data_IF_948891573435
#
_entry.id   IF_948891573435
#
_cell.length_a   1.000
_cell.length_b   1.000
_cell.length_c   1.000
_cell.angle_alpha   90.00
_cell.angle_beta   90.00
_cell.angle_gamma   90.00
#
_symmetry.space_group_name_H-M   'P 1'
#
loop_
_entity.id
_entity.type
_entity.pdbx_description
1 polymer ?
#
# COMPACT_ATOMS: atom_id res chain seq x y z
N UNK A 1 21.86 7.81 63.64
CA UNK A 1 23.15 7.16 63.21
C UNK A 1 21.38 5.66 63.07
N UNK A 2 20.91 5.42 61.82
CA UNK A 2 21.50 6.06 60.66
C UNK A 2 20.14 5.45 59.67
N UNK A 3 19.66 6.00 58.63
CA UNK A 3 18.09 5.66 58.43
C UNK A 3 18.87 5.56 56.29
N UNK A 4 19.14 4.53 55.93
CA UNK A 4 19.57 4.03 54.93
C UNK A 4 18.26 4.46 53.78
N UNK A 5 18.63 5.61 52.96
CA UNK A 5 17.61 5.88 52.16
C UNK A 5 17.48 4.68 50.74
N UNK A 6 16.59 4.00 50.18
CA UNK A 6 17.13 3.16 48.97
C UNK A 6 16.46 4.03 47.63
N UNK A 7 17.40 4.14 46.68
CA UNK A 7 16.71 4.66 45.63
C UNK A 7 16.54 3.68 44.61
N UNK A 8 15.53 4.22 43.92
CA UNK A 8 14.69 2.94 42.79
C UNK A 8 15.78 3.22 41.70
N UNK A 9 16.62 1.87 41.40
CA UNK A 9 16.79 2.00 39.79
C UNK A 9 16.27 1.83 38.66
N UNK A 10 15.83 3.00 37.85
CA UNK A 10 14.71 2.74 36.68
C UNK A 10 16.10 2.47 35.77
N UNK A 11 15.52 0.99 35.39
CA UNK A 11 16.13 0.81 33.80
C UNK A 11 15.36 1.33 33.09
N UNK A 12 16.94 1.98 32.30
CA UNK A 12 16.80 2.02 30.96
C UNK A 12 16.26 1.43 30.04
N UNK A 13 14.82 1.76 29.43
CA UNK A 13 14.42 0.97 28.47
C UNK A 13 15.13 1.50 27.31
N UNK A 14 15.53 0.36 26.71
CA UNK A 14 16.26 0.67 25.11
C UNK A 14 15.90 1.57 23.96
N UNK A 15 15.83 2.47 23.78
CA UNK A 15 15.26 3.51 22.51
C UNK A 15 15.15 2.50 21.64
N UNK A 16 14.23 2.43 20.87
CA UNK A 16 14.03 1.83 19.36
C UNK A 16 14.62 2.60 18.10
N UNK A 17 15.27 1.67 17.55
CA UNK A 17 15.75 3.12 16.66
C UNK A 17 14.68 3.77 15.89
N UNK A 18 15.10 5.30 15.96
CA UNK A 18 14.39 6.29 14.73
C UNK A 18 14.10 5.78 13.76
N UNK A 19 13.22 5.18 13.09
CA UNK A 19 12.45 4.65 12.26
C UNK A 19 12.14 6.32 11.95
N UNK A 20 12.74 7.17 11.00
CA UNK A 20 12.38 8.29 10.86
C UNK A 20 11.17 7.86 9.48
N UNK A 21 9.78 7.75 10.22
CA UNK A 21 8.72 7.45 8.45
C UNK A 21 8.74 8.58 8.16
N UNK A 22 9.14 8.83 6.71
CA UNK A 22 8.74 9.52 5.58
C UNK A 22 6.94 9.26 5.64
N UNK A 23 6.59 10.03 6.48
CA UNK A 23 5.12 9.47 6.15
C UNK A 23 4.67 10.86 5.19
N UNK A 24 4.59 10.48 4.09
CA UNK A 24 3.61 10.88 3.09
C UNK A 24 2.37 11.42 2.89
N UNK A 25 1.93 12.48 3.02
CA UNK A 25 0.62 12.66 3.53
C UNK A 25 -1.10 12.28 2.88
N UNK A 26 -1.95 11.50 3.61
CA UNK A 26 -2.71 10.96 3.11
C UNK A 26 -3.59 11.51 1.53
N UNK A 27 -3.79 13.12 1.58
CA UNK A 27 -3.98 13.92 0.49
C UNK A 27 -3.00 13.14 -0.94
N UNK A 28 -1.79 13.93 -0.30
CA UNK A 28 -0.71 13.77 -1.26
C UNK A 28 -0.60 12.06 -2.06
N UNK A 29 -0.81 10.99 -1.12
CA UNK A 29 -0.65 9.64 -1.77
C UNK A 29 -2.36 9.52 -2.96
N UNK A 30 -3.28 10.03 -2.29
CA UNK A 30 -4.28 10.26 -3.49
C UNK A 30 -4.32 10.62 -4.82
N UNK A 31 -3.98 12.16 -4.83
CA UNK A 31 -3.57 12.80 -5.64
C UNK A 31 -2.60 12.67 -6.75
N UNK A 32 -1.82 12.33 -5.94
CA UNK A 32 -0.24 11.49 -6.82
C UNK A 32 0.17 10.04 -6.44
N UNK A 33 -0.46 9.26 -6.66
CA UNK A 33 0.20 7.82 -6.22
C UNK A 33 1.34 7.59 -6.74
N UNK A 34 2.02 7.21 -6.01
CA UNK A 34 3.45 5.94 -6.61
C UNK A 34 2.82 4.19 -6.98
N UNK A 35 1.75 3.94 -6.51
CA UNK A 35 0.78 2.66 -6.63
C UNK A 35 -0.58 2.35 -6.74
N UNK A 36 -1.05 1.52 -7.64
CA UNK A 36 -2.44 2.06 -7.46
C UNK A 36 -2.84 0.41 -7.84
N UNK A 37 -3.66 0.04 -6.48
CA UNK A 37 -4.51 -1.47 -7.15
C UNK A 37 -5.68 -1.44 -7.89
N UNK A 38 -6.14 -2.19 -8.54
CA UNK A 38 -7.39 -2.03 -9.13
C UNK A 38 -8.45 -3.38 -9.03
N UNK A 39 -9.34 -3.36 -7.78
CA UNK A 39 -10.20 -4.21 -7.16
C UNK A 39 -11.13 -4.46 -8.31
N UNK A 40 -11.50 -5.80 -8.64
CA UNK A 40 -12.34 -5.76 -9.88
C UNK A 40 -11.69 -5.70 -11.00
N UNK A 41 -10.16 -5.76 -11.57
CA UNK A 41 -10.31 -5.24 -12.57
C UNK A 41 -10.53 -6.48 -13.47
N UNK A 42 -10.69 -6.02 -14.80
CA UNK A 42 -11.10 -6.72 -15.81
C UNK A 42 -10.07 -6.77 -17.21
N UNK A 43 -10.01 -7.86 -17.64
CA UNK A 43 -9.53 -8.00 -19.27
C UNK A 43 -9.85 -7.33 -20.32
N UNK A 44 -11.77 -7.26 -19.86
CA UNK A 44 -12.47 -6.58 -20.81
C UNK A 44 -12.07 -5.27 -20.55
N UNK A 45 -11.42 -4.13 -20.99
CA UNK A 45 -10.66 -2.58 -21.18
C UNK A 45 -12.31 -1.82 -21.56
N UNK A 46 -13.58 -2.46 -21.45
CA UNK A 46 -14.42 -1.46 -21.86
C UNK A 46 -15.22 -1.58 -20.61
N UNK A 47 -15.37 -2.85 -19.81
CA UNK A 47 -15.88 -3.14 -18.49
C UNK A 47 -15.78 -1.80 -17.10
N UNK A 48 -16.50 -1.63 -16.76
CA UNK A 48 -16.06 -0.27 -15.01
C UNK A 48 -14.87 -0.94 -15.02
N UNK A 49 -14.63 -2.35 -14.55
CA UNK A 49 -13.54 -2.62 -13.97
C UNK A 49 -12.03 -2.52 -14.77
N UNK A 50 -12.42 -2.60 -15.98
CA UNK A 50 -11.59 -2.84 -16.61
C UNK A 50 -10.83 -1.17 -17.34
N UNK A 51 -11.94 -0.19 -17.70
CA UNK A 51 -11.36 0.83 -18.16
C UNK A 51 -10.07 1.52 -17.33
N UNK A 52 -10.25 1.38 -15.75
CA UNK A 52 -8.75 1.81 -14.92
C UNK A 52 -7.71 1.83 -15.31
N UNK A 53 -8.02 0.30 -15.28
CA UNK A 53 -6.04 -0.52 -15.72
C UNK A 53 -6.09 -0.21 -17.30
N UNK A 54 -6.94 0.45 -18.14
CA UNK A 54 -6.82 0.25 -19.38
C UNK A 54 -6.03 1.85 -19.70
N UNK A 55 -6.80 2.41 -18.92
CA UNK A 55 -6.45 4.04 -19.05
C UNK A 55 -4.94 3.92 -17.96
N UNK A 56 -4.88 3.49 -16.88
CA UNK A 56 -3.11 3.62 -16.13
C UNK A 56 -2.15 2.89 -17.28
N UNK A 57 -2.25 1.98 -17.70
CA UNK A 57 -1.69 1.21 -19.11
C UNK A 57 -0.94 2.64 -20.05
N UNK A 58 -2.33 2.60 -20.41
CA UNK A 58 -2.41 3.53 -22.33
C UNK A 58 -1.56 5.25 -21.68
N UNK A 59 -1.89 5.39 -20.74
CA UNK A 59 -0.94 7.03 -20.45
C UNK A 59 0.32 6.80 -19.61
N UNK A 60 0.71 5.58 -19.52
CA UNK A 60 2.14 5.05 -18.91
C UNK A 60 2.18 5.81 -17.58
N UNK A 61 1.39 4.75 -17.11
CA UNK A 61 1.68 5.08 -15.52
C UNK A 61 3.01 5.01 -14.90
N UNK A 62 3.31 5.36 -13.82
CA UNK A 62 5.19 5.19 -14.41
C UNK A 62 5.02 4.15 -12.76
N UNK A 63 4.31 4.45 -11.96
CA UNK A 63 3.71 3.81 -10.90
C UNK A 63 3.63 2.21 -10.75
N UNK A 64 3.51 1.57 -9.79
CA UNK A 64 3.24 0.11 -9.44
C UNK A 64 1.46 -0.28 -9.90
N UNK A 65 1.04 -0.84 -10.69
CA UNK A 65 0.01 -0.89 -10.63
C UNK A 65 -0.37 -2.75 -10.59
N UNK A 66 -1.46 -2.59 -9.71
CA UNK A 66 -1.68 -4.09 -9.33
C UNK A 66 -3.45 -4.78 -9.81
N UNK A 67 -3.21 -5.03 -10.44
CA UNK A 67 -4.97 -5.71 -10.96
C UNK A 67 -5.37 -6.91 -9.64
N UNK A 68 -6.15 -6.67 -9.22
CA UNK A 68 -6.92 -7.71 -8.39
C UNK A 68 -8.07 -8.36 -8.92
N UNK A 69 -8.28 -9.67 -9.19
CA UNK A 69 -9.14 -10.71 -9.68
C UNK A 69 -9.22 -11.70 -9.19
N UNK A 70 -9.93 -12.38 -8.25
CA UNK A 70 -9.78 -13.52 -7.79
C UNK A 70 -10.46 -15.32 -8.89
N UNK A 71 -10.30 -14.93 -10.41
CA UNK A 71 -10.66 -15.57 -11.04
C UNK A 71 -9.04 -15.48 -12.17
N UNK A 72 -8.51 -14.61 -12.65
CA UNK A 72 -7.68 -14.85 -13.35
C UNK A 72 -6.53 -14.04 -12.77
N UNK A 73 -4.85 -14.77 -13.38
CA UNK A 73 -3.71 -15.07 -13.10
C UNK A 73 -3.20 -13.39 -13.62
N UNK A 74 -3.92 -13.05 -15.07
CA UNK A 74 -3.52 -12.25 -15.85
C UNK A 74 -4.50 -11.23 -15.97
N UNK A 75 -4.67 -9.82 -15.82
CA UNK A 75 -5.37 -8.84 -16.59
C UNK A 75 -5.00 -7.93 -17.02
N UNK A 76 -5.06 -7.58 -18.45
CA UNK A 76 -4.86 -6.69 -19.32
C UNK A 76 -2.97 -6.99 -19.46
N UNK A 77 -2.23 -8.15 -19.32
CA UNK A 77 -1.20 -8.82 -19.73
C UNK A 77 -0.27 -8.07 -18.16
N UNK A 78 -1.37 -7.58 -17.58
CA UNK A 78 -0.12 -7.61 -15.69
C UNK A 78 -0.48 -8.49 -15.19
N UNK A 79 0.35 -9.33 -14.59
CA UNK A 79 0.05 -10.24 -13.46
C UNK A 79 -1.33 -10.14 -12.65
N UNK A 80 -1.93 -10.62 -12.00
CA UNK A 80 -3.20 -10.19 -11.21
C UNK A 80 -3.24 -11.39 -10.00
N UNK A 81 -3.16 -10.21 -8.85
CA UNK A 81 -3.23 -10.77 -7.61
C UNK A 81 -4.76 -11.62 -7.28
N UNK A 82 -5.19 -12.53 -6.49
CA UNK A 82 -6.34 -13.21 -6.14
C UNK A 82 -6.96 -12.36 -5.07
N UNK A 83 -6.62 -11.90 -4.29
CA UNK A 83 -7.41 -10.84 -3.03
C UNK A 83 -6.69 -9.82 -3.16
N UNK A 84 -7.40 -9.05 -1.75
CA UNK A 84 -6.74 -7.79 -1.71
C UNK A 84 -5.78 -7.58 -0.59
N UNK A 85 -5.79 -8.89 0.11
CA UNK A 85 -4.47 -8.59 1.39
C UNK A 85 -3.34 -9.62 0.83
N UNK A 86 -3.20 -9.61 -0.33
CA UNK A 86 -1.72 -10.52 -1.09
C UNK A 86 -0.99 -9.45 -1.83
N UNK A 87 -1.96 -7.66 -1.76
CA UNK A 87 -0.91 -6.72 -2.21
C UNK A 87 -0.15 -6.64 -1.08
N UNK A 88 1.00 -5.66 -1.65
CA UNK A 88 2.75 -4.88 -0.74
C UNK A 88 2.40 -4.25 -0.03
N UNK A 89 2.77 -4.00 1.10
CA UNK A 89 1.97 -2.77 2.14
C UNK A 89 2.85 -1.69 1.51
N UNK A 90 1.49 -0.20 1.74
CA UNK A 90 2.41 1.02 0.99
C UNK A 90 1.42 1.30 -0.10
N UNK A 91 0.41 0.74 -0.54
CA UNK A 91 -0.40 0.76 -1.98
C UNK A 91 -0.54 2.05 -1.30
N UNK A 92 -0.80 2.96 -2.38
CA UNK A 92 -0.60 4.51 -2.17
C UNK A 92 -2.51 4.71 -2.21
N UNK A 93 -2.91 3.88 -3.57
CA UNK A 93 -4.65 4.21 -4.10
C UNK A 93 -5.09 2.78 -4.03
N UNK A 94 -6.79 2.14 -4.15
CA UNK A 94 -7.05 1.46 -4.75
C UNK A 94 -8.27 2.32 -4.99
N UNK A 95 -8.52 1.82 -6.59
CA UNK A 95 -9.81 2.03 -7.15
C UNK A 95 -10.26 0.34 -7.20
N UNK A 96 -12.01 0.77 -6.34
CA UNK A 96 -12.84 -0.45 -6.22
C UNK A 96 -14.04 -0.60 -6.72
N UNK A 97 -14.46 -1.45 -7.66
CA UNK A 97 -15.19 -1.53 -8.69
C UNK A 97 -15.83 -2.50 -8.68
#
# INVERSE_FOLDING_TARGET
MTTTLIEPTVRAVPSAPTQTSFTRSNIERLLAPRSIAVVGASSDATRIGGRPLARLISTGFSGAIYPVNPSRDTVQGLPALKRVLDLPMGVDLAIVV
#
